data_IF_348834478733
#
_entry.id   IF_348834478733
#
_cell.length_a   1.000
_cell.length_b   1.000
_cell.length_c   1.000
_cell.angle_alpha   90.00
_cell.angle_beta   90.00
_cell.angle_gamma   90.00
#
_symmetry.space_group_name_H-M   'P 1'
#
loop_
_entity.id
_entity.type
_entity.pdbx_description
1 polymer ?
#
# COMPACT_ATOMS: atom_id res chain seq x y z
N UNK A 1 -16.84 11.41 14.55
CA UNK A 1 -16.48 9.24 14.23
C UNK A 1 -16.60 9.12 13.08
N UNK A 2 -15.80 9.24 12.11
CA UNK A 2 -15.75 8.30 11.07
C UNK A 2 -16.04 6.87 10.77
N UNK A 3 -16.54 5.99 11.47
CA UNK A 3 -16.52 4.89 10.70
C UNK A 3 -16.64 4.41 9.14
N UNK A 4 -15.88 4.64 8.60
CA UNK A 4 -16.14 4.12 7.28
C UNK A 4 -15.39 2.98 7.35
N UNK A 5 -15.40 1.79 6.97
CA UNK A 5 -14.62 0.50 6.63
C UNK A 5 -13.76 0.87 5.79
N UNK A 6 -12.52 1.71 5.98
CA UNK A 6 -11.60 1.93 5.04
C UNK A 6 -11.15 0.53 4.39
N UNK A 7 -10.66 0.27 3.44
CA UNK A 7 -10.40 -0.72 2.59
C UNK A 7 -9.14 -0.74 3.18
N UNK A 8 -8.35 -1.86 3.76
CA UNK A 8 -6.57 -1.89 4.49
C UNK A 8 -6.15 -2.05 3.23
N UNK A 9 -6.63 -2.85 1.97
CA UNK A 9 -6.03 -3.15 1.24
C UNK A 9 -6.16 -2.67 -0.06
N UNK A 10 -6.53 -0.72 0.06
CA UNK A 10 -6.85 0.00 -1.07
C UNK A 10 -5.27 0.37 -1.69
N UNK A 11 -5.35 0.27 -3.49
CA UNK A 11 -4.34 0.63 -3.87
C UNK A 11 -4.64 1.50 -4.70
N UNK A 12 -3.06 2.28 -4.74
CA UNK A 12 -3.15 3.71 -5.29
C UNK A 12 -2.73 3.33 -6.80
N UNK A 13 -2.68 3.83 -7.71
CA UNK A 13 -2.34 3.62 -9.20
C UNK A 13 -1.05 2.79 -9.58
N UNK A 14 -0.58 3.10 -9.20
CA UNK A 14 1.04 2.27 -8.84
C UNK A 14 1.17 0.89 -7.91
N UNK A 15 0.11 0.72 -7.59
CA UNK A 15 -0.09 -0.76 -6.69
C UNK A 15 0.36 -0.28 -5.18
N UNK A 16 0.70 0.53 -4.95
CA UNK A 16 0.94 1.14 -3.44
C UNK A 16 0.15 0.41 -2.36
N UNK A 17 0.08 0.50 -1.46
CA UNK A 17 -1.11 0.17 -0.52
C UNK A 17 -0.86 0.70 1.08
N UNK A 18 -1.57 0.96 2.13
CA UNK A 18 -1.26 1.50 3.17
C UNK A 18 -0.30 0.56 3.74
N UNK A 19 0.20 -0.56 3.30
CA UNK A 19 0.92 -1.49 4.38
C UNK A 19 2.62 -1.21 3.38
N UNK A 20 2.52 -0.89 2.15
CA UNK A 20 3.56 -0.43 1.68
C UNK A 20 3.87 1.03 1.92
N UNK A 21 3.33 1.63 2.16
CA UNK A 21 3.72 3.09 2.59
C UNK A 21 4.20 2.90 4.11
N UNK A 22 3.02 2.55 4.67
CA UNK A 22 3.77 2.55 6.46
C UNK A 22 4.73 1.64 6.27
N UNK A 23 5.63 0.68 5.49
CA UNK A 23 6.84 0.40 5.71
C UNK A 23 7.57 0.89 5.00
N UNK A 24 7.59 1.75 3.96
CA UNK A 24 8.78 2.39 3.15
C UNK A 24 8.79 3.77 4.12
N UNK A 25 7.84 4.31 5.34
CA UNK A 25 7.72 5.40 5.76
C UNK A 25 8.55 5.04 7.61
N UNK A 26 8.52 4.05 7.59
CA UNK A 26 9.24 3.10 9.06
C UNK A 26 7.96 3.48 9.79
N UNK A 27 6.89 3.62 9.98
CA UNK A 27 5.60 3.75 10.84
C UNK A 27 5.72 2.05 11.21
N UNK A 28 6.43 1.96 12.10
CA UNK A 28 6.06 0.53 12.79
C UNK A 28 4.82 0.36 13.38
N UNK A 29 4.25 1.27 14.47
CA UNK A 29 2.60 0.82 15.20
C UNK A 29 1.57 0.67 13.68
N UNK A 30 1.73 1.35 12.70
CA UNK A 30 1.31 1.32 11.70
C UNK A 30 1.12 -0.03 10.84
N UNK A 31 1.98 -0.71 10.71
CA UNK A 31 3.13 -1.56 10.25
C UNK A 31 1.88 -2.72 10.61
N UNK A 32 2.24 -3.00 12.21
CA UNK A 32 1.55 -3.74 13.08
C UNK A 32 -0.03 -3.56 12.77
N UNK A 33 -0.31 -2.44 13.19
CA UNK A 33 -1.94 -2.71 12.99
C UNK A 33 -2.51 -2.88 12.10
N UNK A 34 -2.06 -2.75 10.52
CA UNK A 34 -2.14 -3.63 9.62
C UNK A 34 -2.05 -5.02 8.99
N UNK A 35 -0.83 -5.17 9.56
CA UNK A 35 -0.63 -6.69 10.13
C UNK A 35 -1.36 -7.70 10.53
N UNK A 36 -2.06 -6.59 11.51
CA UNK A 36 -2.86 -7.21 12.44
C UNK A 36 -4.52 -7.83 12.28
N UNK A 37 -4.89 -7.11 11.26
CA UNK A 37 -5.91 -6.74 10.87
C UNK A 37 -5.82 -6.87 9.36
N UNK A 38 -5.13 -8.36 9.02
CA UNK A 38 -4.60 -9.07 8.02
C UNK A 38 -4.94 -8.06 6.74
N UNK A 39 -3.81 -7.32 6.47
CA UNK A 39 -3.92 -6.68 5.28
C UNK A 39 -3.06 -7.43 4.38
N UNK A 40 -3.21 -7.82 3.12
CA UNK A 40 -2.59 -8.17 2.12
C UNK A 40 -1.39 -8.19 1.51
N UNK A 41 -0.36 -8.84 2.32
CA UNK A 41 0.96 -8.71 1.82
C UNK A 41 1.65 -8.98 0.86
N UNK A 42 1.03 -9.55 -0.19
CA UNK A 42 1.38 -10.06 -1.28
C UNK A 42 0.94 -8.98 -2.46
N UNK A 43 0.06 -7.79 -2.22
CA UNK A 43 -0.07 -6.94 -3.34
C UNK A 43 1.08 -6.52 -3.56
N UNK A 44 1.32 -6.30 -4.77
CA UNK A 44 2.79 -5.95 -5.72
C UNK A 44 2.91 -4.65 -6.16
N UNK A 45 3.40 -3.47 -5.95
CA UNK A 45 3.79 -2.29 -6.27
C UNK A 45 3.47 -2.66 -7.62
N UNK A 46 3.06 -1.91 -8.75
CA UNK A 46 2.81 -1.96 -9.72
C UNK A 46 4.15 -0.90 -10.40
N UNK A 47 5.33 -1.27 -11.14
CA UNK A 47 6.17 -0.74 -11.86
C UNK A 47 4.89 0.11 -12.64
N UNK A 48 4.79 1.31 -12.77
CA UNK A 48 4.18 1.94 -14.03
C UNK A 48 4.80 1.72 -15.27
N UNK A 49 4.87 1.05 -16.23
CA UNK A 49 5.88 1.32 -17.17
C UNK A 49 5.67 3.06 -17.72
N UNK A 50 6.44 3.58 -17.19
CA UNK A 50 7.26 4.63 -18.24
C UNK A 50 7.70 3.71 -19.10
N UNK A 51 7.01 3.55 -20.12
CA UNK A 51 7.27 3.99 -21.73
C UNK A 51 8.58 4.84 -21.46
N UNK A 52 9.96 5.15 -21.42
CA UNK A 52 10.56 5.86 -21.89
C UNK A 52 10.45 5.49 -23.29
N UNK A 53 9.70 7.02 -23.92
CA UNK A 53 10.59 6.67 -25.63
C UNK A 53 12.02 7.02 -25.39
N UNK A 54 12.46 5.33 -26.10
CA UNK A 54 13.76 5.53 -26.41
C UNK A 54 14.25 6.31 -27.73
N UNK A 55 14.58 7.58 -26.96
CA UNK A 55 15.71 8.10 -28.25
C UNK A 55 16.26 7.74 -29.02
#
# INVERSE_FOLDING_TARGET
MVLNKANIDIQLKNGATPLFIASQCGHLDVVKYLVLNKANIDIQFKVIKVEYPLN
#
